data_IF_615794180623
#
_entry.id   IF_615794180623
#
_cell.length_a   1.000
_cell.length_b   1.000
_cell.length_c   1.000
_cell.angle_alpha   90.00
_cell.angle_beta   90.00
_cell.angle_gamma   90.00
#
_symmetry.space_group_name_H-M   'P 1'
#
loop_
_entity.id
_entity.type
_entity.pdbx_description
1 polymer ?
#
# COMPACT_ATOMS: atom_id res chain seq x y z
N UNK A 1 16.39 0.73 45.59
CA UNK A 1 15.33 1.10 45.67
C UNK A 1 15.03 2.27 45.28
N UNK A 2 14.23 2.73 44.45
CA UNK A 2 13.15 2.35 43.57
C UNK A 2 12.94 3.11 42.46
N UNK A 3 13.38 2.04 41.12
CA UNK A 3 12.22 2.11 39.82
C UNK A 3 11.24 2.83 40.06
N UNK A 4 11.74 3.87 38.31
CA UNK A 4 10.81 4.23 38.29
C UNK A 4 10.92 4.37 36.68
N UNK A 5 10.21 3.24 36.27
CA UNK A 5 10.27 2.83 34.92
C UNK A 5 9.48 3.89 33.96
N UNK A 6 9.63 5.03 33.30
CA UNK A 6 8.77 5.61 32.52
C UNK A 6 9.39 5.45 31.15
N UNK A 7 8.44 4.27 30.74
CA UNK A 7 8.91 3.90 29.47
C UNK A 7 7.09 4.19 28.83
N UNK A 8 7.99 5.63 28.68
CA UNK A 8 6.86 6.04 27.86
C UNK A 8 6.34 5.46 26.57
N UNK A 9 5.35 4.90 26.78
CA UNK A 9 4.70 4.30 25.48
C UNK A 9 4.22 5.00 24.61
N UNK A 10 5.09 6.05 23.55
CA UNK A 10 4.73 6.72 22.56
C UNK A 10 4.78 5.91 21.46
N UNK A 11 4.38 5.48 20.77
CA UNK A 11 4.25 4.91 19.14
C UNK A 11 2.92 4.18 18.80
N UNK A 12 1.81 4.94 19.34
CA UNK A 12 0.65 3.78 18.60
C UNK A 12 -0.78 4.37 18.63
N UNK A 13 -0.40 6.07 17.68
CA UNK A 13 -1.54 7.23 17.38
C UNK A 13 -1.37 7.96 16.92
N UNK A 14 -0.43 7.31 15.37
CA UNK A 14 -0.74 8.06 14.38
C UNK A 14 -1.94 7.51 13.69
N UNK A 15 -3.22 7.81 14.00
CA UNK A 15 -4.30 7.88 13.60
C UNK A 15 -4.02 8.16 12.13
N UNK A 16 -3.90 7.08 11.38
CA UNK A 16 -4.24 7.26 9.88
C UNK A 16 -5.79 8.17 9.59
N UNK A 17 -5.47 9.52 8.74
CA UNK A 17 -6.33 10.30 8.52
C UNK A 17 -6.54 9.84 7.23
N UNK A 18 -7.43 8.06 7.67
CA UNK A 18 -8.04 7.82 6.14
C UNK A 18 -9.51 7.96 6.16
N UNK A 19 -10.25 8.97 7.12
CA UNK A 19 -11.32 9.38 7.54
C UNK A 19 -11.88 10.20 6.27
N UNK A 20 -11.00 11.22 6.02
CA UNK A 20 -12.01 12.22 5.47
C UNK A 20 -13.05 12.19 4.36
N UNK A 21 -12.79 11.54 3.22
CA UNK A 21 -13.33 12.06 2.03
C UNK A 21 -14.76 12.06 2.28
N UNK A 22 -16.17 12.12 2.17
CA UNK A 22 -17.39 11.96 1.71
C UNK A 22 -17.51 12.10 0.93
N UNK A 23 -18.86 11.31 0.48
CA UNK A 23 -19.63 11.14 -0.61
C UNK A 23 -19.91 12.84 -1.60
N UNK A 24 -20.17 13.85 -0.86
CA UNK A 24 -20.23 15.48 -0.93
C UNK A 24 -18.57 15.89 -1.55
N UNK A 25 -17.92 15.32 -1.03
CA UNK A 25 -16.90 15.39 -1.77
C UNK A 25 -15.85 15.36 -2.66
N UNK A 26 -16.91 14.41 -3.31
CA UNK A 26 -16.87 13.49 -4.60
C UNK A 26 -17.40 14.27 -5.58
N UNK A 27 -18.70 15.47 -4.99
CA UNK A 27 -19.61 15.61 -6.31
C UNK A 27 -18.43 16.83 -7.37
N UNK A 28 -19.32 16.99 -8.80
CA UNK A 28 -18.41 17.69 -9.70
C UNK A 28 -17.80 16.49 -10.57
N UNK A 29 -17.21 17.26 -11.70
CA UNK A 29 -16.75 17.07 -12.73
C UNK A 29 -14.84 16.72 -12.04
N UNK A 30 -14.38 15.03 -12.43
CA UNK A 30 -13.27 14.83 -12.40
C UNK A 30 -12.32 14.49 -13.29
N UNK A 31 -11.24 15.00 -13.63
CA UNK A 31 -11.04 14.57 -15.52
C UNK A 31 -9.36 13.68 -14.95
N UNK A 32 -9.21 12.32 -15.45
CA UNK A 32 -7.77 11.74 -15.39
C UNK A 32 -6.68 12.51 -16.13
N UNK A 33 -5.74 12.92 -15.70
CA UNK A 33 -4.50 12.95 -15.91
C UNK A 33 -3.76 11.99 -17.17
N UNK A 34 -4.06 10.64 -16.81
CA UNK A 34 -3.48 9.86 -18.19
C UNK A 34 -4.81 9.78 -19.56
N UNK A 35 -4.37 9.73 -20.49
CA UNK A 35 -4.81 8.70 -21.39
C UNK A 35 -6.12 7.78 -20.79
N UNK A 36 -6.93 7.54 -22.00
CA UNK A 36 -8.23 6.58 -21.83
C UNK A 36 -7.49 5.03 -21.63
N UNK A 37 -6.39 4.69 -22.49
CA UNK A 37 -5.82 3.41 -22.21
C UNK A 37 -5.03 2.95 -20.94
N UNK A 38 -4.30 4.18 -20.62
CA UNK A 38 -3.52 4.01 -19.68
C UNK A 38 -4.29 3.90 -18.21
N UNK A 39 -5.73 5.04 -18.30
CA UNK A 39 -6.64 5.08 -17.21
C UNK A 39 -6.89 3.50 -17.10
N UNK A 40 -7.23 2.21 -17.72
CA UNK A 40 -7.96 1.19 -17.50
C UNK A 40 -6.73 0.14 -17.24
N UNK A 41 -5.34 0.43 -17.86
CA UNK A 41 -4.10 -0.03 -17.49
C UNK A 41 -3.31 0.26 -16.46
N UNK A 42 -3.30 1.30 -15.70
CA UNK A 42 -2.56 1.31 -14.61
C UNK A 42 -2.55 1.29 -12.94
N UNK A 43 -2.49 0.71 -12.04
CA UNK A 43 -2.40 0.35 -11.08
C UNK A 43 -2.96 1.67 -10.27
N UNK A 44 -2.80 2.95 -10.54
CA UNK A 44 -2.80 4.00 -9.74
C UNK A 44 -3.56 5.36 -10.94
N UNK A 45 -4.70 5.72 -10.24
CA UNK A 45 -5.53 7.16 -10.73
C UNK A 45 -5.17 8.15 -10.26
N UNK A 46 -4.89 9.63 -11.36
CA UNK A 46 -4.65 10.78 -10.59
C UNK A 46 -6.28 11.61 -11.48
N UNK A 47 -7.06 11.23 -10.28
CA UNK A 47 -8.09 12.30 -11.20
C UNK A 47 -7.90 13.92 -10.50
N UNK A 48 -8.43 14.94 -11.00
CA UNK A 48 -8.36 16.24 -10.24
C UNK A 48 -10.01 17.19 -11.15
N UNK A 49 -9.88 17.80 -10.05
CA UNK A 49 -11.41 18.98 -10.73
C UNK A 49 -11.05 20.40 -10.79
N UNK A 50 -11.35 21.07 -11.61
CA UNK A 50 -10.87 22.40 -11.56
C UNK A 50 -9.77 22.79 -12.45
N UNK A 51 -9.00 22.00 -12.91
CA UNK A 51 -7.93 22.30 -13.58
C UNK A 51 -8.15 22.44 -14.90
N UNK A 52 -7.02 23.68 -15.46
CA UNK A 52 -7.00 23.71 -16.49
C UNK A 52 -5.65 22.77 -17.44
N UNK A 53 -6.02 22.00 -18.24
CA UNK A 53 -5.55 21.38 -18.65
C UNK A 53 -4.53 21.90 -19.91
N UNK A 54 -4.85 23.16 -20.47
CA UNK A 54 -4.00 23.95 -21.32
C UNK A 54 -2.56 24.27 -21.00
N UNK A 55 -2.78 24.68 -19.53
CA UNK A 55 -1.41 25.17 -18.80
C UNK A 55 -0.81 24.06 -18.06
N UNK A 56 -1.00 22.82 -18.06
CA UNK A 56 -0.47 21.42 -17.49
C UNK A 56 0.55 21.11 -18.07
N UNK A 57 0.39 21.10 -19.31
CA UNK A 57 1.53 20.58 -20.78
C UNK A 57 1.37 19.06 -20.61
N UNK A 58 -0.62 18.63 -20.78
CA UNK A 58 -0.70 17.42 -20.63
C UNK A 58 -0.77 16.95 -21.67
N UNK A 59 0.42 15.64 -22.29
CA UNK A 59 1.19 15.17 -23.63
C UNK A 59 -0.15 14.51 -24.28
N UNK A 60 -1.47 14.41 -23.83
CA UNK A 60 -2.82 13.67 -24.03
C UNK A 60 -3.91 14.65 -24.00
N UNK A 61 -4.49 14.50 -25.31
CA UNK A 61 -6.35 15.13 -25.43
C UNK A 61 -6.91 14.15 -24.82
N UNK A 62 -6.90 12.96 -24.81
CA UNK A 62 -7.90 12.00 -24.39
C UNK A 62 -7.80 11.98 -22.63
N UNK A 63 -8.57 11.69 -22.67
CA UNK A 63 -8.67 11.46 -21.10
C UNK A 63 -10.33 11.16 -20.49
N UNK A 64 -10.80 10.52 -19.27
CA UNK A 64 -11.59 9.95 -18.56
C UNK A 64 -12.21 11.19 -17.93
N UNK A 65 -13.85 11.50 -17.96
CA UNK A 65 -14.12 12.43 -17.02
C UNK A 65 -14.84 11.50 -15.93
N UNK A 66 -15.06 11.74 -14.73
CA UNK A 66 -16.04 11.01 -13.93
C UNK A 66 -16.89 12.26 -13.15
N UNK A 67 -18.34 12.11 -14.03
CA UNK A 67 -19.12 13.31 -13.35
C UNK A 67 -20.51 12.42 -12.91
N UNK A 68 -19.83 13.33 -10.86
CA UNK A 68 -20.96 12.68 -9.92
C UNK A 68 -21.86 13.99 -9.56
N UNK A 69 -22.76 13.76 -9.82
CA UNK A 69 -24.00 14.32 -9.36
C UNK A 69 -24.50 13.99 -7.87
N UNK A 70 -25.69 14.63 -7.34
CA UNK A 70 -26.29 14.24 -6.06
C UNK A 70 -26.43 12.32 -6.23
N UNK A 71 -27.20 12.78 -7.50
CA UNK A 71 -28.23 10.83 -7.08
C UNK A 71 -27.50 10.11 -8.66
N UNK A 72 -26.87 10.78 -10.09
CA UNK A 72 -26.31 10.41 -10.51
C UNK A 72 -24.74 10.31 -10.63
N UNK A 73 -23.89 9.20 -11.92
CA UNK A 73 -22.32 8.87 -11.97
C UNK A 73 -22.18 8.60 -13.14
N UNK A 74 -21.80 8.99 -13.83
CA UNK A 74 -21.17 9.02 -15.08
C UNK A 74 -19.67 9.25 -15.55
N UNK A 75 -19.09 8.03 -16.50
CA UNK A 75 -18.14 8.30 -17.14
C UNK A 75 -17.84 8.35 -18.54
N UNK A 76 -17.22 9.09 -18.82
CA UNK A 76 -17.19 9.48 -20.40
C UNK A 76 -15.82 9.39 -20.57
N UNK A 77 -15.38 9.54 -21.89
CA UNK A 77 -14.31 9.68 -22.82
C UNK A 77 -14.50 10.99 -23.43
N UNK A 78 -13.11 11.96 -23.21
CA UNK A 78 -12.96 13.38 -23.74
C UNK A 78 -11.70 13.33 -24.66
N UNK A 79 -11.90 14.20 -25.88
CA UNK A 79 -11.12 14.34 -27.15
C UNK A 79 -11.09 15.65 -26.99
N UNK A 80 -10.35 16.44 -25.96
CA UNK A 80 -10.34 17.87 -25.77
C UNK A 80 -9.03 18.24 -27.11
N UNK A 81 -8.76 17.82 -27.99
CA UNK A 81 -7.65 18.28 -29.11
C UNK A 81 -8.45 18.63 -30.35
N UNK A 82 -10.15 18.37 -30.49
CA UNK A 82 -10.84 18.39 -31.82
C UNK A 82 -11.83 20.01 -31.18
N UNK A 83 -11.95 20.56 -32.04
CA UNK A 83 -13.15 21.31 -31.78
C UNK A 83 -14.09 21.35 -32.84
N UNK A 84 -15.26 21.03 -31.78
CA UNK A 84 -15.45 20.89 -30.95
C UNK A 84 -15.06 20.07 -29.72
N UNK A 85 -14.77 19.78 -28.93
CA UNK A 85 -14.39 18.71 -28.34
C UNK A 85 -15.33 17.58 -28.26
N UNK A 86 -14.63 16.56 -28.39
CA UNK A 86 -15.86 15.71 -28.83
C UNK A 86 -15.76 14.10 -27.31
N UNK A 87 -16.86 14.37 -26.59
CA UNK A 87 -17.33 14.06 -26.06
C UNK A 87 -18.10 12.44 -25.98
N UNK A 88 -17.75 11.33 -25.38
CA UNK A 88 -18.31 9.78 -25.64
C UNK A 88 -18.46 9.35 -24.58
N UNK A 89 -20.01 9.30 -24.36
CA UNK A 89 -20.67 8.58 -23.25
C UNK A 89 -20.89 7.47 -23.08
N UNK A 90 -20.89 6.39 -22.35
CA UNK A 90 -21.55 5.00 -22.18
C UNK A 90 -23.17 5.60 -21.74
N UNK A 91 -23.93 4.73 -22.70
CA UNK A 91 -25.51 4.47 -22.56
C UNK A 91 -25.91 3.36 -22.07
N UNK A 92 -25.18 3.53 -20.47
CA UNK A 92 -25.00 2.71 -19.73
C UNK A 92 -25.61 2.84 -17.82
N UNK A 93 -26.52 2.82 -17.18
CA UNK A 93 -26.92 3.16 -15.68
C UNK A 93 -25.53 2.93 -15.13
N UNK A 94 -25.15 3.76 -14.54
CA UNK A 94 -23.68 3.55 -13.79
C UNK A 94 -23.94 4.54 -12.27
N UNK A 95 -23.18 3.97 -11.48
CA UNK A 95 -23.06 3.85 -9.87
C UNK A 95 -21.98 4.48 -9.17
N UNK A 96 -21.83 5.26 -8.18
CA UNK A 96 -20.12 5.18 -8.02
C UNK A 96 -20.88 5.08 -6.35
N UNK A 97 -20.09 3.80 -5.40
CA UNK A 97 -20.69 3.79 -3.92
C UNK A 97 -18.74 3.84 -3.45
N UNK A 98 -19.37 4.70 -2.62
CA UNK A 98 -17.72 5.04 -1.40
C UNK A 98 -18.84 3.74 0.04
N UNK A 99 -17.65 2.82 0.18
CA UNK A 99 -17.59 2.18 1.48
C UNK A 99 -16.26 2.49 2.53
N UNK A 100 -16.81 2.47 3.54
CA UNK A 100 -15.73 2.22 4.58
C UNK A 100 -14.99 1.17 4.74
N UNK A 101 -13.49 0.55 5.03
CA UNK A 101 -13.27 -0.82 5.54
C UNK A 101 -12.21 -0.45 6.66
N UNK A 102 -11.92 -1.57 7.27
CA UNK A 102 -10.56 -1.09 8.08
C UNK A 102 -9.49 -1.35 7.58
N UNK A 103 -9.12 -0.80 6.13
CA UNK A 103 -8.00 -0.28 5.83
C UNK A 103 -8.46 0.62 4.98
N UNK A 104 -9.17 1.80 4.89
CA UNK A 104 -9.37 3.22 4.68
C UNK A 104 -10.38 2.95 3.80
N UNK A 105 -10.61 4.20 2.98
CA UNK A 105 -12.15 4.32 1.88
C UNK A 105 -12.02 3.50 0.30
N UNK A 106 -12.81 2.93 0.24
CA UNK A 106 -12.65 2.53 -1.40
C UNK A 106 -14.42 2.70 -1.66
N UNK A 107 -13.82 3.02 -3.22
CA UNK A 107 -14.56 3.50 -4.48
C UNK A 107 -15.09 1.91 -5.34
N UNK A 108 -16.41 1.85 -5.47
CA UNK A 108 -16.98 0.84 -6.40
C UNK A 108 -17.88 1.24 -7.34
N UNK A 109 -17.39 0.95 -9.07
CA UNK A 109 -18.23 1.50 -10.16
C UNK A 109 -18.58 0.68 -10.35
N UNK A 110 -20.18 0.62 -10.59
CA UNK A 110 -21.25 -0.34 -11.21
C UNK A 110 -21.57 -0.15 -12.29
N UNK A 111 -21.80 -0.49 -13.65
CA UNK A 111 -22.24 -0.50 -14.45
C UNK A 111 -23.24 -1.24 -14.78
N UNK A 112 -24.52 -1.56 -14.87
CA UNK A 112 -25.84 -2.26 -15.14
C UNK A 112 -25.79 -3.00 -14.26
N UNK A 113 -25.98 -2.48 -12.72
CA UNK A 113 -25.94 -3.20 -11.22
C UNK A 113 -24.73 -3.68 -11.36
N UNK A 114 -23.76 -4.36 -12.31
CA UNK A 114 -22.43 -5.12 -12.28
C UNK A 114 -21.32 -4.27 -11.59
N UNK A 115 -20.23 -5.08 -11.10
CA UNK A 115 -19.59 -4.11 -9.93
C UNK A 115 -18.08 -4.23 -11.30
N UNK A 116 -17.80 -3.32 -11.95
CA UNK A 116 -16.94 -3.63 -13.38
C UNK A 116 -15.21 -3.01 -12.95
N UNK A 117 -16.00 -2.25 -11.77
CA UNK A 117 -14.25 -1.56 -11.30
C UNK A 117 -14.37 -0.99 -9.68
N UNK A 118 -12.98 -1.47 -8.69
CA UNK A 118 -12.97 -0.93 -7.35
C UNK A 118 -11.82 -0.51 -6.96
N UNK A 119 -11.61 0.34 -6.52
CA UNK A 119 -10.41 1.50 -6.03
C UNK A 119 -10.39 1.41 -4.62
N UNK A 120 -9.21 1.62 -3.90
CA UNK A 120 -8.98 2.65 -2.57
C UNK A 120 -8.41 3.81 -2.73
N UNK A 121 -8.94 4.66 -2.24
CA UNK A 121 -8.78 6.09 -2.02
C UNK A 121 -7.10 6.12 -1.41
N UNK A 122 -6.60 6.55 -2.16
CA UNK A 122 -5.07 6.95 -1.30
C UNK A 122 -5.10 8.35 -0.96
N UNK A 123 -5.22 9.16 -1.29
CA UNK A 123 -5.36 10.66 -0.98
C UNK A 123 -6.20 11.39 -1.51
N UNK A 124 -6.65 12.78 -0.89
CA UNK A 124 -7.46 13.40 -1.07
C UNK A 124 -7.21 14.75 -0.50
N UNK A 125 -6.88 15.99 -1.71
CA UNK A 125 -5.66 17.04 -1.09
C UNK A 125 -6.92 18.52 -1.54
N UNK A 126 -7.19 19.45 -1.50
CA UNK A 126 -7.55 20.54 -2.00
C UNK A 126 -6.58 21.59 -1.41
N UNK A 127 -6.93 22.55 -2.81
CA UNK A 127 -5.63 23.68 -3.06
C UNK A 127 -6.23 24.67 -3.50
N UNK A 128 -6.28 25.77 -2.82
CA UNK A 128 -6.81 27.17 -2.89
C UNK A 128 -5.82 27.88 -3.86
N UNK A 129 -6.67 28.38 -5.17
CA UNK A 129 -5.77 29.36 -6.26
C UNK A 129 -6.19 30.47 -5.67
N UNK A 130 -4.94 31.68 -5.32
CA UNK A 130 -5.56 32.97 -4.96
C UNK A 130 -6.31 33.40 -6.37
N UNK A 131 -5.70 33.50 -7.08
CA UNK A 131 -6.34 34.12 -8.35
C UNK A 131 -8.05 33.82 -8.93
N UNK A 132 -8.27 32.31 -8.46
CA UNK A 132 -9.51 31.98 -8.50
C UNK A 132 -10.48 31.72 -7.72
N UNK A 133 -12.28 31.65 -7.57
CA UNK A 133 -12.87 31.46 -6.91
C UNK A 133 -12.74 30.22 -6.71
N UNK A 134 -12.29 29.02 -7.22
CA UNK A 134 -12.42 27.61 -7.18
C UNK A 134 -10.79 26.97 -6.41
N UNK A 135 -11.33 25.88 -5.71
CA UNK A 135 -10.41 25.60 -5.17
C UNK A 135 -10.08 24.59 -5.77
N UNK A 136 -8.67 23.95 -6.48
CA UNK A 136 -8.28 22.79 -7.67
C UNK A 136 -8.80 21.38 -6.25
N UNK A 137 -8.99 20.61 -6.72
CA UNK A 137 -8.90 18.99 -6.02
C UNK A 137 -8.22 17.52 -6.96
N UNK A 138 -7.72 17.07 -6.02
CA UNK A 138 -6.67 16.03 -6.04
C UNK A 138 -7.17 14.78 -5.76
N UNK A 139 -7.97 13.04 -6.45
CA UNK A 139 -7.91 12.64 -6.11
C UNK A 139 -7.24 11.51 -6.61
N UNK A 140 -6.47 10.87 -5.49
CA UNK A 140 -5.35 9.76 -6.32
C UNK A 140 -6.35 7.99 -5.63
N UNK A 141 -6.36 7.80 -6.45
CA UNK A 141 -6.76 6.20 -6.38
C UNK A 141 -6.04 4.83 -6.43
N UNK A 142 -6.14 3.98 -6.11
CA UNK A 142 -5.53 2.78 -6.51
C UNK A 142 -6.21 1.57 -7.02
N UNK A 143 -6.33 0.63 -7.85
CA UNK A 143 -7.00 0.13 -8.14
C UNK A 143 -7.09 -1.37 -7.29
N UNK A 144 -8.50 -1.98 -7.42
CA UNK A 144 -7.74 -3.45 -6.36
C UNK A 144 -7.33 -4.68 -7.65
N UNK A 145 -7.25 -4.18 -8.48
CA UNK A 145 -6.95 -5.47 -9.83
C UNK A 145 -7.23 -6.87 -9.29
N UNK A 146 -7.64 -7.29 -10.62
CA UNK A 146 -7.70 -8.92 -10.54
C UNK A 146 -6.30 -9.48 -10.88
N UNK A 147 -5.83 -9.32 -9.31
CA UNK A 147 -4.30 -9.65 -9.46
C UNK A 147 -3.76 -11.17 -10.03
N UNK A 148 -2.78 -10.39 -10.96
CA UNK A 148 -1.71 -11.37 -10.85
C UNK A 148 -1.31 -11.64 -9.31
N UNK A 149 -1.11 -12.60 -9.27
CA UNK A 149 -0.87 -12.93 -7.33
C UNK A 149 0.72 -12.18 -7.32
N UNK A 150 1.07 -11.87 -5.78
CA UNK A 150 2.48 -11.76 -5.44
C UNK A 150 2.48 -10.19 -5.37
N UNK A 151 2.17 -9.35 -5.54
CA UNK A 151 2.18 -7.70 -5.70
C UNK A 151 3.44 -7.25 -4.50
N UNK A 152 2.34 -7.04 -3.46
CA UNK A 152 2.99 -6.90 -2.32
C UNK A 152 4.51 -7.69 -1.89
N UNK A 153 4.35 -8.70 -2.01
CA UNK A 153 5.62 -9.42 -1.99
C UNK A 153 6.85 -9.30 -2.56
N UNK A 154 6.51 -8.74 -3.73
CA UNK A 154 7.27 -8.19 -4.80
C UNK A 154 7.67 -6.99 -4.11
N UNK A 155 7.26 -5.74 -4.08
CA UNK A 155 7.16 -4.68 -3.13
C UNK A 155 8.56 -5.18 -1.87
N UNK A 156 7.96 -5.93 -1.35
CA UNK A 156 8.81 -5.77 0.42
C UNK A 156 10.17 -6.86 0.31
N UNK A 157 10.19 -7.61 -1.12
CA UNK A 157 11.52 -8.54 -1.28
C UNK A 157 12.24 -6.82 -1.84
N UNK A 158 11.95 -6.00 -2.75
CA UNK A 158 13.01 -4.81 -3.13
C UNK A 158 12.74 -4.11 -2.06
N UNK A 159 12.32 -3.92 -1.29
CA UNK A 159 12.79 -3.46 0.18
C UNK A 159 14.00 -3.88 0.64
N UNK A 160 13.51 -4.93 1.22
CA UNK A 160 15.08 -6.19 1.69
C UNK A 160 16.09 -5.75 0.96
N UNK A 161 15.98 -6.04 -0.30
CA UNK A 161 16.95 -6.33 -1.06
C UNK A 161 17.88 -4.66 -1.51
N UNK A 162 17.39 -3.73 -1.84
CA UNK A 162 17.73 -2.72 -2.23
C UNK A 162 17.25 -1.30 -1.06
N UNK A 163 16.78 -1.21 -0.33
CA UNK A 163 16.50 0.07 0.95
C UNK A 163 17.30 -0.78 2.37
N UNK A 164 17.10 -2.33 2.65
CA UNK A 164 17.55 -2.44 3.79
C UNK A 164 19.17 -3.03 3.36
N UNK A 165 19.55 -3.23 1.89
CA UNK A 165 20.73 -3.39 1.32
C UNK A 165 21.10 -4.93 2.28
N UNK A 166 20.15 -5.71 2.49
CA UNK A 166 20.28 -7.18 2.97
C UNK A 166 20.83 -7.95 1.88
N UNK A 167 21.61 -8.99 2.46
CA UNK A 167 22.40 -9.76 2.02
C UNK A 167 22.28 -11.32 2.11
N UNK A 168 21.81 -11.64 1.55
CA UNK A 168 21.94 -13.64 1.98
C UNK A 168 23.20 -13.74 1.69
N UNK A 169 24.28 -14.21 3.03
CA UNK A 169 25.51 -14.67 2.96
C UNK A 169 25.36 -16.39 2.35
N UNK A 170 25.77 -16.13 0.86
CA UNK A 170 26.18 -17.13 0.02
C UNK A 170 27.04 -18.38 0.94
N UNK A 171 26.88 -18.52 2.40
CA UNK A 171 27.71 -19.51 3.21
C UNK A 171 27.74 -20.96 2.59
N UNK A 172 28.43 -21.33 2.03
CA UNK A 172 28.99 -22.91 1.33
C UNK A 172 29.66 -23.36 2.60
N UNK A 173 29.99 -22.61 3.96
CA UNK A 173 30.91 -23.41 4.67
C UNK A 173 31.07 -22.85 5.99
N UNK A 174 29.43 -23.08 6.36
CA UNK A 174 28.97 -23.10 7.93
C UNK A 174 29.05 -24.59 8.69
N UNK A 175 30.71 -24.84 8.47
CA UNK A 175 31.22 -25.78 9.74
C UNK A 175 31.47 -25.05 10.85
N UNK A 176 30.06 -24.66 11.59
CA UNK A 176 30.23 -24.15 13.16
C UNK A 176 30.33 -25.24 14.02
N UNK A 177 31.38 -25.55 13.88
CA UNK A 177 32.04 -26.61 14.69
C UNK A 177 32.99 -25.78 15.86
N UNK A 178 32.54 -25.91 17.11
CA UNK A 178 32.97 -25.61 18.12
C UNK A 178 34.13 -26.64 18.48
N UNK A 179 35.51 -26.24 18.09
CA UNK A 179 36.96 -27.22 18.36
C UNK A 179 37.34 -27.08 19.30
N UNK A 180 37.07 -27.89 20.62
CA UNK A 180 37.01 -28.27 21.86
C UNK A 180 38.78 -29.19 21.66
N UNK A 181 39.89 -28.26 22.07
CA UNK A 181 41.18 -28.73 22.36
C UNK A 181 41.42 -29.87 23.46
N UNK A 182 40.29 -30.36 24.12
CA UNK A 182 40.68 -31.50 25.07
C UNK A 182 39.31 -32.36 24.74
N UNK A 183 39.80 -34.05 24.68
CA UNK A 183 39.27 -35.13 24.37
C UNK A 183 38.63 -35.39 25.03
N UNK A 184 37.01 -35.60 25.29
CA UNK A 184 36.10 -36.89 26.06
C UNK A 184 35.42 -37.22 24.71
N UNK A 185 35.77 -38.72 24.46
CA UNK A 185 34.67 -39.14 23.16
C UNK A 185 33.51 -38.88 23.98
N UNK A 186 32.87 -39.39 24.53
CA UNK A 186 31.57 -39.75 24.78
C UNK A 186 30.49 -38.68 25.04
N UNK A 187 30.97 -36.94 25.10
CA UNK A 187 30.09 -35.76 25.41
C UNK A 187 29.63 -35.19 23.80
N UNK A 188 27.90 -35.48 23.88
CA UNK A 188 27.77 -34.88 23.23
C UNK A 188 26.94 -33.53 23.44
N UNK A 189 27.39 -32.65 23.11
CA UNK A 189 27.02 -31.22 23.12
C UNK A 189 26.02 -30.53 22.55
N UNK A 190 25.12 -30.66 22.74
CA UNK A 190 23.84 -29.80 21.88
C UNK A 190 23.99 -28.32 22.02
N UNK A 191 24.56 -27.64 20.73
CA UNK A 191 24.42 -25.86 20.97
C UNK A 191 23.10 -25.60 20.26
N UNK A 192 22.33 -25.13 21.60
CA UNK A 192 21.13 -24.54 21.49
C UNK A 192 20.54 -23.40 20.46
N UNK A 193 22.04 -22.93 20.62
CA UNK A 193 21.88 -21.76 20.30
C UNK A 193 22.76 -21.68 18.23
N UNK A 194 21.77 -22.71 17.88
CA UNK A 194 21.98 -22.32 16.30
C UNK A 194 20.85 -20.47 16.26
N UNK A 195 21.73 -19.57 16.43
CA UNK A 195 21.56 -18.30 16.01
C UNK A 195 22.22 -18.07 14.72
N UNK A 196 21.06 -17.72 13.47
CA UNK A 196 21.50 -17.85 12.62
C UNK A 196 22.09 -16.36 12.29
N UNK A 197 23.29 -16.14 12.37
CA UNK A 197 23.96 -15.20 12.04
C UNK A 197 23.74 -14.10 11.20
N UNK A 198 22.97 -14.57 10.31
CA UNK A 198 22.50 -13.32 9.23
C UNK A 198 21.42 -13.38 9.13
N UNK A 199 20.44 -13.26 9.75
CA UNK A 199 19.08 -13.49 9.78
C UNK A 199 18.01 -12.55 8.72
N UNK A 200 17.17 -12.77 8.04
CA UNK A 200 16.73 -11.95 6.93
C UNK A 200 16.06 -11.05 7.75
N UNK A 201 15.79 -9.62 7.47
CA UNK A 201 15.31 -8.55 8.08
C UNK A 201 13.55 -8.51 8.77
N UNK A 202 13.46 -8.57 9.82
CA UNK A 202 12.09 -8.73 10.72
C UNK A 202 10.69 -8.10 9.92
N UNK A 203 9.93 -8.72 9.55
CA UNK A 203 8.77 -8.14 8.85
C UNK A 203 7.50 -8.37 10.05
N UNK A 204 7.16 -7.42 9.74
CA UNK A 204 6.07 -7.12 11.38
C UNK A 204 4.29 -6.76 10.60
N UNK A 205 3.51 -7.25 10.09
CA UNK A 205 2.52 -7.20 9.88
C UNK A 205 1.09 -6.80 11.17
N UNK A 206 0.54 -5.84 11.19
CA UNK A 206 -0.21 -5.45 11.96
C UNK A 206 0.06 -5.83 12.98
N UNK A 207 1.12 -5.16 13.63
CA UNK A 207 1.66 -5.57 14.47
C UNK A 207 2.53 -6.51 15.24
N UNK A 208 1.73 -7.78 14.18
CA UNK A 208 2.35 -9.08 14.46
C UNK A 208 4.00 -9.87 13.83
N UNK A 209 5.07 -10.05 14.21
CA UNK A 209 6.13 -10.61 13.59
C UNK A 209 5.70 -11.85 12.78
N UNK A 210 6.03 -11.69 11.26
CA UNK A 210 5.74 -12.73 10.67
C UNK A 210 7.05 -13.42 10.49
N UNK A 211 7.23 -15.05 9.99
CA UNK A 211 8.38 -15.85 10.22
C UNK A 211 8.19 -16.20 8.23
N UNK A 212 7.47 -16.36 8.00
CA UNK A 212 7.22 -17.01 6.76
C UNK A 212 6.50 -15.92 5.86
N UNK A 213 7.68 -15.31 5.12
CA UNK A 213 6.97 -14.00 4.04
C UNK A 213 5.88 -14.52 3.18
N UNK A 214 6.09 -16.09 2.68
CA UNK A 214 5.46 -16.30 1.47
C UNK A 214 3.40 -15.60 1.46
N UNK A 215 3.45 -15.92 3.04
CA UNK A 215 2.37 -15.39 3.74
C UNK A 215 1.57 -14.26 3.21
N UNK A 216 2.72 -12.88 2.82
CA UNK A 216 2.60 -11.97 2.34
C UNK A 216 2.03 -11.86 0.44
N UNK A 217 2.41 -12.92 -0.25
CA UNK A 217 1.89 -13.49 -1.65
C UNK A 217 0.25 -13.68 -1.07
N UNK A 218 -0.37 -13.92 -0.30
CA UNK A 218 -2.15 -14.03 -0.44
C UNK A 218 -2.62 -12.63 0.51
N UNK A 219 -1.70 -11.51 0.66
CA UNK A 219 -2.67 -9.96 1.01
C UNK A 219 -1.85 -9.80 -0.22
N UNK A 220 -2.85 -8.38 -0.18
CA UNK A 220 -2.96 -7.49 -1.24
C UNK A 220 -2.45 -6.11 -1.14
N UNK A 221 -2.00 -5.49 -1.83
CA UNK A 221 -1.16 -4.18 -1.93
C UNK A 221 -1.96 -2.77 -1.69
N UNK A 222 -2.93 -2.97 -2.36
CA UNK A 222 -4.31 -2.23 -2.72
C UNK A 222 -5.12 -2.16 -1.24
N UNK A 223 -4.91 -3.18 -0.09
CA UNK A 223 -5.57 -3.52 1.25
C UNK A 223 -4.61 -3.01 1.89
N UNK A 224 -3.34 -2.63 1.84
CA UNK A 224 -1.87 -2.40 2.32
C UNK A 224 -2.54 -0.94 2.84
N UNK A 225 -2.55 -0.10 3.92
CA UNK A 225 -2.61 1.11 4.20
C UNK A 225 -1.22 1.86 4.13
N UNK A 226 -0.18 1.32 4.82
CA UNK A 226 0.96 1.55 5.42
C UNK A 226 2.11 0.46 5.12
N UNK A 227 3.55 1.65 4.19
CA UNK A 227 4.50 0.04 4.67
C UNK A 227 5.68 1.26 4.77
N UNK A 228 6.17 1.00 5.85
CA UNK A 228 7.55 1.58 6.56
C UNK A 228 8.94 0.26 6.65
N UNK A 229 10.06 1.19 6.47
CA UNK A 229 10.82 0.23 7.41
C UNK A 229 11.83 1.23 8.03
N UNK A 230 12.56 0.61 8.56
CA UNK A 230 13.50 0.68 10.15
C UNK A 230 14.87 0.03 9.69
N UNK A 231 16.09 0.96 9.53
CA UNK A 231 17.34 0.56 9.32
C UNK A 231 17.54 -0.28 10.23
N UNK A 232 19.05 -0.76 10.29
CA UNK A 232 19.43 -1.51 11.49
C UNK A 232 19.96 -0.85 12.65
N UNK A 233 20.01 0.08 12.46
CA UNK A 233 20.52 1.51 13.67
C UNK A 233 19.16 1.33 14.45
N UNK A 234 17.99 1.61 13.87
CA UNK A 234 17.11 2.39 14.39
C UNK A 234 15.96 0.76 15.03
N UNK A 235 16.40 -0.17 14.14
CA UNK A 235 15.49 -1.24 14.62
C UNK A 235 16.07 -2.25 15.92
N UNK A 236 17.59 -2.09 16.26
CA UNK A 236 18.08 -2.95 16.86
C UNK A 236 17.84 -2.09 18.56
N UNK A 237 17.36 -0.89 18.76
CA UNK A 237 16.85 -0.13 20.13
C UNK A 237 15.49 -0.80 20.24
N UNK A 238 14.88 -0.98 19.31
CA UNK A 238 12.97 -0.98 19.32
C UNK A 238 12.83 -2.89 19.56
N UNK A 239 13.72 -3.66 18.77
CA UNK A 239 13.11 -5.00 18.59
C UNK A 239 14.47 -5.82 18.95
N UNK A 240 15.42 -5.47 19.39
CA UNK A 240 16.88 -5.95 19.31
C UNK A 240 17.42 -7.24 18.55
N UNK A 241 18.18 -8.09 19.32
CA UNK A 241 18.48 -9.00 18.05
C UNK A 241 18.28 -9.90 16.86
N UNK A 242 16.70 -9.65 16.80
CA UNK A 242 16.01 -10.19 15.95
C UNK A 242 15.88 -9.47 14.73
N UNK A 243 15.76 -7.98 14.85
CA UNK A 243 16.15 -7.13 13.83
C UNK A 243 17.66 -6.48 13.51
N UNK A 244 18.50 -7.07 13.56
CA UNK A 244 19.61 -6.72 13.38
C UNK A 244 20.09 -6.38 11.80
N UNK A 245 19.36 -6.44 10.95
CA UNK A 245 18.92 -6.78 9.44
C UNK A 245 17.70 -5.66 8.92
N UNK A 246 16.95 -4.95 10.11
CA UNK A 246 16.39 -4.16 10.01
C UNK A 246 14.60 -4.66 10.06
N UNK A 247 14.29 -3.43 9.94
CA UNK A 247 12.57 -4.00 9.99
C UNK A 247 11.55 -3.61 9.19
N UNK A 248 10.55 -4.17 8.45
CA UNK A 248 9.66 -3.61 7.55
C UNK A 248 8.21 -3.63 8.19
N UNK A 249 7.76 -2.60 8.59
CA UNK A 249 6.66 -2.43 9.25
C UNK A 249 4.94 -2.49 7.97
N UNK A 250 4.34 -3.43 7.78
CA UNK A 250 2.99 -3.08 7.15
C UNK A 250 1.96 -3.78 7.84
N UNK A 251 1.16 -2.29 7.44
CA UNK A 251 -0.28 -2.24 8.19
C UNK A 251 -1.19 -2.51 6.59
N UNK A 252 -2.77 -3.71 7.06
CA UNK A 252 -3.25 -3.97 6.06
C UNK A 252 -4.37 -4.74 6.47
N UNK A 253 -5.29 -4.80 5.55
CA UNK A 253 -6.44 -5.33 6.25
C UNK A 253 -6.63 -6.56 7.73
N UNK A 254 -7.35 -6.34 8.71
CA UNK A 254 -7.00 -7.23 9.68
C UNK A 254 -7.88 -8.38 9.26
N UNK A 255 -9.18 -8.09 8.66
CA UNK A 255 -9.98 -9.16 8.17
C UNK A 255 -9.36 -9.93 7.33
N UNK A 256 -8.70 -9.59 6.80
CA UNK A 256 -7.45 -10.65 5.45
C UNK A 256 -6.60 -11.09 6.15
N UNK A 257 -6.04 -10.58 6.49
CA UNK A 257 -4.10 -10.99 7.83
C UNK A 257 -4.92 -11.82 8.85
N UNK A 258 -6.02 -11.69 9.44
CA UNK A 258 -6.27 -12.81 10.18
C UNK A 258 -7.30 -14.15 9.41
N UNK A 259 -7.29 -14.14 8.07
CA UNK A 259 -7.94 -14.83 7.72
C UNK A 259 -6.67 -15.61 7.21
N UNK A 260 -6.36 -15.36 6.58
CA UNK A 260 -4.54 -15.79 6.23
C UNK A 260 -3.77 -16.55 7.23
N UNK A 261 -3.62 -16.15 7.73
CA UNK A 261 -2.69 -16.05 9.09
C UNK A 261 -3.36 -17.76 10.34
N UNK A 262 -4.34 -17.60 10.26
CA UNK A 262 -5.47 -19.03 10.45
C UNK A 262 -4.96 -19.98 9.31
N UNK A 263 -4.61 -20.21 8.34
CA UNK A 263 -4.46 -21.06 7.06
C UNK A 263 -3.13 -21.43 7.07
N UNK A 264 -2.07 -20.41 7.81
CA UNK A 264 -0.76 -20.47 7.63
C UNK A 264 -0.23 -21.16 8.97
N UNK A 265 -1.05 -21.13 9.72
CA UNK A 265 -0.71 -22.01 11.18
C UNK A 265 -0.55 -20.70 12.63
N UNK A 266 -0.49 -21.32 13.44
CA UNK A 266 -0.49 -20.94 14.56
C UNK A 266 1.13 -21.40 15.35
#
# INVERSE_FOLDING_TARGET
MKLTLLISTFLFLSYFSYSQIRKKDLVGEWQSKNDNELYYKTDTIQLHQNINHLYQNEKSCHQIKWTLAKSSFKISEVNNCTEPGRVKDYNAREKLKLKNTDFGKTLEVFRDKESIDKFRVISYNEKRIEKYPYYIKQLDLIRFDELKDEKLYKYVDSLIFKVLKYKPEIDQNGNSGVTIADSNPNVKIIVRDFIDKNPEPLIVVNGYPIEDRDILKKLLLVETSAIKYLTKEQSLSIYGSRAINGVILLITSEKRFKTVRKKYGR
#
